data_IF_660739562536
#
_entry.id   IF_660739562536
#
_cell.length_a   1.000
_cell.length_b   1.000
_cell.length_c   1.000
_cell.angle_alpha   90.00
_cell.angle_beta   90.00
_cell.angle_gamma   90.00
#
_symmetry.space_group_name_H-M   'P 1'
#
loop_
_entity.id
_entity.type
_entity.pdbx_description
1 polymer ?
#
# COMPACT_ATOMS: atom_id res chain seq x y z
N UNK A 1 -43.66 -4.46 -29.22
CA UNK A 1 -42.44 -5.21 -28.52
C UNK A 1 -41.42 -3.84 -27.81
N UNK A 2 -42.06 -3.38 -26.62
CA UNK A 2 -41.43 -2.19 -26.22
C UNK A 2 -40.60 -2.68 -24.77
N UNK A 3 -39.36 -2.85 -24.94
CA UNK A 3 -38.60 -3.66 -23.95
C UNK A 3 -38.79 -2.40 -22.59
N UNK A 4 -39.33 -3.10 -21.64
CA UNK A 4 -39.52 -3.20 -20.39
C UNK A 4 -38.29 -3.03 -19.70
N UNK A 5 -38.16 -1.23 -19.45
CA UNK A 5 -37.23 -1.10 -18.77
C UNK A 5 -37.72 -2.10 -17.21
N UNK A 6 -36.76 -2.69 -16.54
CA UNK A 6 -37.10 -3.31 -15.13
C UNK A 6 -37.03 -1.50 -14.37
N UNK A 7 -37.72 -1.54 -13.55
CA UNK A 7 -37.80 -0.37 -12.80
C UNK A 7 -36.14 -0.78 -11.45
N UNK A 8 -34.83 -0.84 -12.36
CA UNK A 8 -33.47 -0.85 -11.99
C UNK A 8 -33.44 0.42 -11.24
N UNK A 9 -33.99 0.24 -9.64
CA UNK A 9 -33.47 1.00 -8.36
C UNK A 9 -33.37 2.63 -8.83
N UNK A 10 -34.16 3.14 -9.24
CA UNK A 10 -33.65 4.73 -9.86
C UNK A 10 -33.94 5.24 -8.50
N UNK A 11 -34.70 5.29 -8.00
CA UNK A 11 -34.60 5.46 -6.57
C UNK A 11 -33.71 5.50 -5.37
N UNK A 12 -32.95 4.39 -5.09
CA UNK A 12 -31.94 3.95 -4.53
C UNK A 12 -30.63 5.21 -5.34
N UNK A 13 -30.64 4.74 -6.80
CA UNK A 13 -29.59 5.74 -7.21
C UNK A 13 -30.07 7.48 -7.13
N UNK A 14 -31.14 7.97 -7.18
CA UNK A 14 -31.49 9.10 -6.53
C UNK A 14 -30.85 9.51 -4.98
N UNK A 15 -30.99 8.82 -3.80
CA UNK A 15 -30.89 8.46 -2.47
C UNK A 15 -29.40 8.49 -2.21
N UNK A 16 -28.81 7.50 -3.51
CA UNK A 16 -26.93 7.80 -3.40
C UNK A 16 -26.29 9.21 -3.90
N UNK A 17 -27.20 9.46 -5.01
CA UNK A 17 -27.00 10.73 -5.39
C UNK A 17 -27.11 12.02 -4.21
N UNK A 18 -28.18 12.25 -3.92
CA UNK A 18 -28.23 13.09 -2.99
C UNK A 18 -27.92 13.41 -1.48
N UNK A 19 -27.07 12.29 -1.30
CA UNK A 19 -26.09 12.25 -0.43
C UNK A 19 -24.85 12.53 -0.70
N UNK A 20 -24.45 12.01 -1.89
CA UNK A 20 -22.70 12.39 -2.73
C UNK A 20 -23.00 14.26 -2.61
N UNK A 21 -24.09 14.42 -2.60
CA UNK A 21 -23.97 16.25 -2.83
C UNK A 21 -24.25 16.73 -1.56
N UNK A 22 -24.89 16.34 -0.62
CA UNK A 22 -24.95 16.91 0.57
C UNK A 22 -23.89 16.77 1.46
N UNK A 23 -22.96 15.31 0.70
CA UNK A 23 -21.80 15.32 1.31
C UNK A 23 -21.90 14.79 2.71
N UNK A 24 -22.68 13.64 2.56
CA UNK A 24 -23.49 12.98 4.04
C UNK A 24 -23.38 11.25 3.47
N UNK A 25 -22.91 10.52 4.58
CA UNK A 25 -23.21 9.16 4.44
C UNK A 25 -24.91 8.85 4.20
N UNK A 26 -25.52 7.64 3.62
CA UNK A 26 -26.68 7.28 3.08
C UNK A 26 -27.10 7.07 4.21
N UNK A 27 -26.82 6.78 5.20
CA UNK A 27 -27.47 6.36 6.72
C UNK A 27 -27.79 8.13 7.64
N UNK A 28 -26.86 9.19 7.46
CA UNK A 28 -27.12 10.10 7.57
C UNK A 28 -28.43 11.22 7.02
N UNK A 29 -28.39 10.48 5.86
CA UNK A 29 -29.32 11.11 4.78
C UNK A 29 -30.47 9.93 5.62
N UNK A 30 -30.56 9.44 5.65
CA UNK A 30 -32.06 8.11 6.06
C UNK A 30 -32.06 8.98 7.21
N UNK A 31 -31.29 9.25 8.52
CA UNK A 31 -31.95 10.06 10.02
C UNK A 31 -32.53 11.17 9.62
N UNK A 32 -31.95 11.71 8.56
CA UNK A 32 -32.45 13.72 7.86
C UNK A 32 -33.89 13.66 7.44
N UNK A 33 -34.23 12.31 6.18
CA UNK A 33 -34.95 12.50 5.74
C UNK A 33 -36.48 12.02 6.81
N UNK A 34 -35.96 11.25 7.68
CA UNK A 34 -36.60 10.49 9.22
C UNK A 34 -37.47 11.60 9.54
N UNK A 35 -36.42 12.81 9.86
CA UNK A 35 -36.86 13.91 11.08
C UNK A 35 -37.51 14.54 10.06
N UNK A 36 -37.43 14.81 8.74
CA UNK A 36 -38.08 15.77 8.54
C UNK A 36 -39.39 15.10 8.01
N UNK A 37 -39.89 13.99 7.79
CA UNK A 37 -40.75 13.68 7.80
C UNK A 37 -42.00 13.42 8.79
N UNK A 38 -41.29 13.01 10.12
CA UNK A 38 -42.04 13.11 11.34
C UNK A 38 -41.45 13.65 12.35
N UNK A 39 -41.07 15.02 12.08
CA UNK A 39 -40.92 15.93 13.20
C UNK A 39 -40.03 15.59 13.81
N UNK A 40 -39.68 14.54 13.98
CA UNK A 40 -38.37 14.23 15.48
C UNK A 40 -37.43 13.42 15.25
N UNK A 41 -36.54 13.03 15.74
CA UNK A 41 -35.49 12.18 15.19
C UNK A 41 -35.65 10.54 15.71
N UNK A 42 -35.38 10.17 15.25
CA UNK A 42 -35.40 8.13 14.83
C UNK A 42 -35.02 7.60 16.71
N UNK A 43 -35.59 7.02 16.58
CA UNK A 43 -35.42 6.42 18.03
C UNK A 43 -33.89 5.32 17.94
N UNK A 44 -33.47 4.97 18.81
CA UNK A 44 -32.69 3.77 18.71
C UNK A 44 -33.41 2.15 17.66
N UNK A 45 -32.40 2.04 16.80
CA UNK A 45 -33.18 0.98 15.95
C UNK A 45 -34.43 0.71 15.41
N UNK A 46 -35.12 2.29 15.05
CA UNK A 46 -35.94 2.41 14.43
C UNK A 46 -35.82 2.99 12.97
N UNK A 47 -34.68 3.76 12.44
CA UNK A 47 -34.13 3.52 11.04
C UNK A 47 -33.87 2.34 10.28
N UNK A 48 -33.34 1.24 11.34
CA UNK A 48 -32.06 0.54 10.92
C UNK A 48 -32.87 -0.55 10.30
N UNK A 49 -34.17 -1.43 9.98
CA UNK A 49 -34.75 -1.95 9.07
C UNK A 49 -34.91 -1.14 7.75
N UNK A 50 -35.47 0.02 7.98
CA UNK A 50 -35.49 0.49 6.86
C UNK A 50 -34.30 0.75 6.10
N UNK A 51 -33.17 1.23 6.95
CA UNK A 51 -31.81 1.23 5.99
C UNK A 51 -31.27 0.17 5.25
N UNK A 52 -31.53 -1.12 6.27
CA UNK A 52 -31.18 -2.54 5.83
C UNK A 52 -31.86 -2.74 4.62
N UNK A 53 -33.24 -2.75 4.42
CA UNK A 53 -34.13 -3.27 3.07
C UNK A 53 -33.33 -2.31 2.06
N UNK A 54 -32.79 -0.71 2.42
CA UNK A 54 -32.32 0.19 1.20
C UNK A 54 -31.09 -0.79 0.56
N UNK A 55 -29.96 -1.11 1.60
CA UNK A 55 -28.67 -1.62 1.73
C UNK A 55 -28.66 -3.04 0.77
N UNK A 56 -29.67 -3.80 0.91
CA UNK A 56 -29.96 -4.76 -0.07
C UNK A 56 -30.82 -4.92 -0.85
N UNK A 57 -31.13 -3.90 -1.56
CA UNK A 57 -31.93 -3.23 -2.73
C UNK A 57 -33.36 -3.72 -2.62
N UNK A 58 -34.20 -3.74 -1.67
CA UNK A 58 -35.17 -4.72 -1.68
C UNK A 58 -36.39 -3.38 -1.32
N UNK A 59 -35.78 -2.12 -1.37
CA UNK A 59 -37.01 -1.16 -2.09
C UNK A 59 -36.39 -0.11 -0.86
N UNK A 60 -36.48 1.28 -1.56
CA UNK A 60 -36.60 2.66 -0.60
C UNK A 60 -37.69 3.13 -0.39
N UNK A 61 -37.53 3.42 1.20
CA UNK A 61 -38.91 3.88 1.78
C UNK A 61 -39.72 4.92 1.18
N UNK A 62 -40.82 5.34 0.98
CA UNK A 62 -41.55 6.55 0.28
C UNK A 62 -40.86 7.89 1.20
N UNK A 63 -40.75 8.44 1.90
CA UNK A 63 -39.85 9.32 2.82
C UNK A 63 -38.30 10.06 2.07
N UNK A 64 -38.23 9.07 2.36
CA UNK A 64 -36.53 8.63 1.92
C UNK A 64 -35.98 8.86 -0.01
N UNK A 65 -37.52 8.66 -0.80
CA UNK A 65 -37.35 8.75 -2.16
C UNK A 65 -37.76 10.54 -2.20
N UNK A 66 -38.69 10.82 -1.54
CA UNK A 66 -39.27 12.31 -1.57
C UNK A 66 -38.25 12.89 -0.90
N UNK A 67 -37.49 12.99 -0.21
CA UNK A 67 -36.22 13.41 0.17
C UNK A 67 -35.40 13.24 -0.52
N UNK A 68 -34.72 12.59 -0.86
CA UNK A 68 -33.29 12.45 -2.20
C UNK A 68 -34.05 13.31 -3.32
N UNK A 69 -35.53 13.14 -3.87
CA UNK A 69 -35.98 14.05 -5.07
C UNK A 69 -35.93 14.95 -4.99
N UNK A 70 -36.35 15.52 -3.71
CA UNK A 70 -36.06 17.02 -3.40
C UNK A 70 -34.58 17.89 -3.19
N UNK A 71 -33.88 17.01 -3.02
CA UNK A 71 -32.62 17.69 -2.41
C UNK A 71 -31.86 17.58 -4.39
N UNK A 72 -32.12 16.80 -4.93
CA UNK A 72 -31.97 16.78 -6.24
C UNK A 72 -32.76 18.06 -6.79
N UNK A 73 -33.72 18.18 -6.80
CA UNK A 73 -34.30 19.46 -7.98
C UNK A 73 -33.72 20.39 -7.39
N UNK A 74 -33.34 20.78 -5.71
CA UNK A 74 -32.57 22.00 -5.32
C UNK A 74 -31.52 22.01 -5.60
N UNK A 75 -30.91 20.99 -5.95
CA UNK A 75 -29.95 20.62 -6.40
C UNK A 75 -29.14 21.61 -8.17
N UNK A 76 -30.05 21.15 -8.72
CA UNK A 76 -30.45 21.27 -10.17
C UNK A 76 -30.68 22.68 -10.24
N UNK A 77 -31.87 23.55 -9.32
CA UNK A 77 -32.13 24.59 -9.27
C UNK A 77 -30.98 25.73 -9.13
N UNK A 78 -29.62 25.22 -8.48
CA UNK A 78 -28.48 26.05 -7.53
C UNK A 78 -29.09 26.69 -6.40
N UNK A 79 -29.95 26.25 -5.98
CA UNK A 79 -30.62 26.84 -4.57
C UNK A 79 -30.62 25.70 -3.28
N UNK A 80 -29.56 25.37 -3.46
CA UNK A 80 -29.29 24.14 -2.66
C UNK A 80 -28.65 24.65 -1.58
N UNK A 81 -29.52 25.12 -0.20
CA UNK A 81 -28.90 25.21 1.40
C UNK A 81 -28.70 24.35 1.66
N UNK A 82 -27.54 23.78 2.40
CA UNK A 82 -27.18 22.84 3.38
C UNK A 82 -27.38 22.84 4.31
N UNK A 83 -27.40 24.24 5.18
CA UNK A 83 -27.92 24.53 6.14
C UNK A 83 -29.66 24.58 6.70
N UNK A 84 -29.92 24.83 5.57
CA UNK A 84 -31.45 24.89 5.53
C UNK A 84 -32.10 23.71 5.80
N UNK A 85 -31.38 22.78 5.08
CA UNK A 85 -31.86 21.47 4.63
C UNK A 85 -31.64 20.53 6.23
N UNK A 86 -30.57 20.85 7.25
CA UNK A 86 -30.49 20.60 8.38
C UNK A 86 -29.09 19.30 8.24
N UNK A 87 -28.74 19.50 7.29
CA UNK A 87 -27.56 18.66 6.69
C UNK A 87 -26.46 19.24 7.46
N UNK A 88 -25.90 20.47 7.78
CA UNK A 88 -24.81 20.67 9.11
C UNK A 88 -24.79 20.43 9.97
N UNK A 89 -25.41 19.70 10.72
CA UNK A 89 -25.15 18.90 11.56
C UNK A 89 -24.50 17.28 11.54
N UNK A 90 -25.03 16.97 10.87
CA UNK A 90 -23.83 16.05 10.21
C UNK A 90 -22.46 15.56 10.00
N UNK A 91 -21.90 14.63 10.51
CA UNK A 91 -20.04 14.89 9.89
C UNK A 91 -20.18 14.88 8.64
N UNK A 92 -19.98 15.64 7.54
CA UNK A 92 -19.40 15.85 6.29
C UNK A 92 -18.25 14.45 6.14
N UNK A 93 -19.30 14.06 5.06
CA UNK A 93 -18.24 12.83 4.57
C UNK A 93 -17.19 13.75 3.40
N UNK A 94 -16.51 13.88 3.58
CA UNK A 94 -15.06 14.07 2.61
C UNK A 94 -14.74 13.01 1.78
N UNK A 95 -15.26 13.64 0.38
CA UNK A 95 -14.97 12.26 -0.47
C UNK A 95 -13.66 12.06 -0.40
N UNK A 96 -13.20 10.68 -0.32
CA UNK A 96 -11.70 10.89 -0.63
C UNK A 96 -11.27 11.22 -1.90
N UNK A 97 -9.78 11.49 -2.11
CA UNK A 97 -9.69 12.35 -3.22
C UNK A 97 -9.79 10.98 -4.34
N UNK A 98 -10.23 10.79 -5.18
CA UNK A 98 -10.70 10.24 -6.10
C UNK A 98 -9.49 9.59 -6.64
N UNK A 99 -8.57 8.19 -6.12
CA UNK A 99 -7.71 7.19 -6.71
C UNK A 99 -7.04 8.23 -7.84
N UNK A 100 -6.69 9.72 -7.36
CA UNK A 100 -5.85 10.47 -8.58
C UNK A 100 -4.50 9.11 -9.02
N UNK A 101 -4.30 8.70 -10.03
CA UNK A 101 -3.77 8.16 -10.74
C UNK A 101 -2.71 8.88 -10.74
N UNK A 102 -0.94 8.00 -10.30
CA UNK A 102 -0.38 8.59 -9.51
C UNK A 102 0.13 9.67 -11.14
N UNK A 103 0.68 10.67 -10.99
CA UNK A 103 1.53 11.18 -11.93
C UNK A 103 2.89 10.33 -12.63
N UNK A 104 2.36 10.70 -14.02
CA UNK A 104 3.08 9.32 -14.85
C UNK A 104 4.37 9.48 -14.68
N UNK A 105 4.87 10.64 -14.28
CA UNK A 105 6.13 10.96 -14.01
C UNK A 105 6.51 9.79 -12.67
N UNK A 106 5.81 9.49 -11.51
CA UNK A 106 6.17 8.61 -10.52
C UNK A 106 6.23 7.08 -11.16
N UNK A 107 5.34 6.61 -11.83
CA UNK A 107 5.31 5.31 -12.60
C UNK A 107 6.31 5.38 -13.52
N UNK A 108 6.75 6.29 -13.74
CA UNK A 108 7.84 5.93 -15.09
C UNK A 108 9.37 6.16 -13.85
N UNK A 109 9.40 6.96 -12.64
CA UNK A 109 10.48 7.10 -11.92
C UNK A 109 10.83 5.51 -11.51
N UNK A 110 9.53 4.64 -10.99
CA UNK A 110 9.71 3.47 -10.22
C UNK A 110 9.94 2.32 -11.22
N UNK A 111 9.69 2.66 -12.50
CA UNK A 111 9.81 1.90 -13.83
C UNK A 111 11.09 1.73 -13.65
N UNK A 112 11.85 3.07 -13.82
CA UNK A 112 13.46 3.02 -14.52
C UNK A 112 14.27 2.64 -12.65
N UNK A 113 14.01 2.84 -11.86
CA UNK A 113 14.46 2.23 -10.50
C UNK A 113 14.42 1.02 -10.49
N UNK A 114 13.07 0.36 -10.82
CA UNK A 114 13.49 -0.85 -10.96
C UNK A 114 14.78 -1.71 -12.21
N UNK A 115 14.55 -1.31 -13.15
CA UNK A 115 15.42 -1.12 -14.52
C UNK A 115 16.69 -1.48 -14.18
N UNK A 116 17.05 -0.85 -13.49
CA UNK A 116 18.37 0.10 -13.09
C UNK A 116 19.14 -1.09 -12.00
N UNK A 117 17.79 -1.72 -11.46
CA UNK A 117 18.09 -2.31 -10.15
C UNK A 117 18.62 -3.93 -10.69
N UNK A 118 17.81 -4.14 -11.72
CA UNK A 118 17.35 -5.56 -12.14
C UNK A 118 18.79 -5.49 -13.31
N UNK A 119 19.27 -4.26 -13.68
CA UNK A 119 20.69 -4.28 -15.00
C UNK A 119 21.69 -4.84 -13.52
N UNK A 120 21.78 -3.94 -12.74
CA UNK A 120 23.05 -4.14 -11.66
C UNK A 120 23.35 -5.07 -11.05
N UNK A 121 22.29 -5.76 -10.68
CA UNK A 121 22.27 -7.43 -10.37
C UNK A 121 22.31 -8.34 -11.68
N UNK A 122 21.80 -8.07 -12.99
CA UNK A 122 22.75 -9.03 -13.95
C UNK A 122 23.95 -8.50 -14.21
N UNK A 123 24.44 -7.27 -14.14
CA UNK A 123 25.75 -6.81 -14.43
C UNK A 123 27.16 -7.75 -13.25
N UNK A 124 26.51 -7.54 -12.30
CA UNK A 124 27.26 -8.14 -11.27
C UNK A 124 26.84 -9.40 -11.11
N UNK A 125 26.27 -10.41 -11.75
CA UNK A 125 26.47 -11.71 -11.72
C UNK A 125 27.24 -11.96 -12.58
N UNK A 126 27.43 -11.43 -13.94
CA UNK A 126 28.34 -11.34 -15.06
C UNK A 126 29.91 -11.03 -14.56
N UNK A 127 30.02 -10.24 -13.71
CA UNK A 127 31.33 -9.92 -13.40
C UNK A 127 31.52 -11.02 -12.34
N UNK A 128 30.87 -11.74 -11.89
CA UNK A 128 31.26 -13.32 -10.60
C UNK A 128 31.75 -14.40 -11.84
N UNK A 129 31.16 -14.62 -12.64
CA UNK A 129 31.00 -15.19 -13.55
C UNK A 129 32.46 -15.20 -14.87
N UNK A 130 33.04 -14.35 -15.07
CA UNK A 130 33.97 -13.80 -15.63
C UNK A 130 35.08 -13.96 -14.81
N UNK A 131 34.93 -13.33 -14.00
CA UNK A 131 36.18 -13.74 -12.23
C UNK A 131 36.28 -14.96 -11.93
N UNK A 132 35.29 -15.81 -12.30
CA UNK A 132 35.37 -17.46 -12.00
C UNK A 132 35.61 -18.06 -13.20
N UNK A 133 35.41 -17.73 -14.79
CA UNK A 133 36.34 -17.99 -15.97
C UNK A 133 38.01 -17.80 -15.64
N UNK A 134 38.21 -16.93 -15.14
CA UNK A 134 39.58 -16.58 -15.29
C UNK A 134 40.62 -17.26 -14.37
N UNK A 135 39.84 -17.30 -13.01
CA UNK A 135 40.64 -18.73 -12.61
C UNK A 135 40.28 -20.00 -12.70
N UNK A 136 39.11 -20.54 -13.65
CA UNK A 136 39.17 -21.86 -14.30
C UNK A 136 40.26 -21.31 -15.49
N UNK A 137 40.59 -20.92 -15.65
CA UNK A 137 41.49 -20.93 -16.86
C UNK A 137 42.78 -21.02 -16.99
N UNK A 138 43.10 -19.98 -15.75
CA UNK A 138 44.49 -19.79 -15.09
C UNK A 138 44.22 -20.38 -13.95
N UNK A 139 44.64 -21.92 -14.11
CA UNK A 139 44.83 -22.94 -13.36
C UNK A 139 45.68 -23.03 -12.37
N UNK A 140 45.06 -22.94 -10.95
CA UNK A 140 45.91 -23.35 -10.12
C UNK A 140 47.59 -24.59 -10.14
N UNK A 141 46.92 -25.62 -11.01
CA UNK A 141 48.18 -26.60 -11.80
C UNK A 141 49.27 -25.99 -12.13
N UNK A 142 49.08 -24.91 -12.75
CA UNK A 142 50.49 -24.37 -13.82
C UNK A 142 51.31 -23.73 -12.29
N UNK A 143 50.89 -22.91 -11.40
CA UNK A 143 51.71 -22.71 -10.18
C UNK A 143 52.37 -23.92 -9.37
N UNK A 144 51.32 -25.04 -9.42
CA UNK A 144 52.10 -26.16 -9.07
C UNK A 144 53.07 -26.50 -8.90
N UNK A 145 53.19 -26.85 -10.67
CA UNK A 145 53.63 -27.37 -11.83
C UNK A 145 55.22 -26.73 -11.54
N UNK A 146 55.08 -25.15 -11.75
CA UNK A 146 56.32 -24.23 -11.58
C UNK A 146 57.30 -24.51 -10.34
N UNK A 147 56.32 -24.62 -9.30
CA UNK A 147 56.73 -25.21 -7.72
C UNK A 147 57.75 -26.44 -7.45
N UNK A 148 57.12 -27.52 -8.48
CA UNK A 148 57.79 -28.53 -7.86
C UNK A 148 58.95 -29.18 -8.90
N UNK A 149 59.24 -28.26 -9.76
CA UNK A 149 60.24 -28.35 -10.83
C UNK A 149 61.55 -28.08 -10.34
N UNK A 150 61.51 -26.40 -9.56
CA UNK A 150 62.40 -25.68 -8.80
C UNK A 150 62.86 -26.34 -7.62
N UNK A 151 62.47 -27.29 -6.87
CA UNK A 151 62.72 -27.58 -5.89
C UNK A 151 64.02 -28.92 -5.70
N UNK A 152 64.51 -29.41 -6.67
CA UNK A 152 65.56 -30.99 -6.28
C UNK A 152 67.36 -30.51 -6.81
N UNK A 153 67.58 -29.47 -5.83
CA UNK A 153 68.89 -28.43 -6.05
C UNK A 153 69.43 -28.02 -4.93
N UNK A 154 69.84 -28.03 -3.84
CA UNK A 154 70.45 -27.65 -2.70
C UNK A 154 70.75 -27.93 -1.42
N UNK A 155 71.07 -29.38 -1.39
CA UNK A 155 71.38 -29.49 0.15
C UNK A 155 73.01 -28.77 0.75
N UNK A 156 72.93 -27.87 1.80
CA UNK A 156 73.74 -27.81 2.45
C UNK A 156 73.44 -26.94 3.60
N UNK A 157 73.70 -27.62 4.49
CA UNK A 157 74.77 -27.15 5.99
C UNK A 157 74.16 -26.65 6.95
N UNK A 158 74.00 -27.02 8.08
CA UNK A 158 74.81 -26.61 9.11
C UNK A 158 73.55 -25.60 10.39
N UNK A 159 73.08 -25.77 11.16
CA UNK A 159 73.36 -26.76 12.68
C UNK A 159 72.97 -26.02 14.03
N UNK A 160 72.12 -26.06 15.09
CA UNK A 160 72.30 -26.52 16.28
C UNK A 160 72.44 -25.49 16.87
N UNK A 161 72.02 -25.58 18.35
CA UNK A 161 71.74 -25.35 19.51
C UNK A 161 71.63 -23.34 20.00
N UNK A 162 71.46 -23.27 20.85
CA UNK A 162 71.46 -23.85 22.57
C UNK A 162 69.76 -22.91 22.82
N UNK A 163 68.88 -23.05 24.06
CA UNK A 163 69.06 -23.51 25.47
C UNK A 163 69.53 -22.25 26.50
N UNK A 164 68.71 -21.45 26.65
CA UNK A 164 68.31 -21.11 27.90
C UNK A 164 69.49 -20.37 29.34
N UNK A 165 69.35 -20.00 30.25
CA UNK A 165 68.71 -18.60 30.82
C UNK A 165 70.48 -18.18 31.68
N UNK A 166 69.33 -16.97 32.30
CA UNK A 166 69.10 -17.31 33.58
C UNK A 166 68.28 -16.10 34.38
N UNK A 167 67.73 -16.75 35.00
CA UNK A 167 67.23 -15.90 36.85
C UNK A 167 68.13 -15.27 37.81
N UNK A 168 67.98 -14.61 38.87
CA UNK A 168 66.92 -14.46 39.95
C UNK A 168 67.17 -13.34 40.33
N UNK A 169 67.25 -12.74 42.02
CA UNK A 169 65.82 -13.41 42.96
C UNK A 169 65.28 -12.53 43.44
N UNK A 170 64.50 -12.49 44.65
CA UNK A 170 63.99 -12.89 45.45
C UNK A 170 63.59 -11.32 46.80
N UNK A 171 62.29 -11.91 47.33
CA UNK A 171 62.05 -10.82 48.73
C UNK A 171 61.04 -10.76 48.76
N UNK A 172 59.87 -11.16 49.68
CA UNK A 172 60.00 -11.61 51.25
C UNK A 172 59.45 -10.96 52.04
N UNK A 173 58.74 -11.55 52.74
CA UNK A 173 57.48 -11.35 53.28
C UNK A 173 56.93 -10.53 54.53
N UNK A 174 56.10 -10.33 54.55
CA UNK A 174 54.64 -9.94 56.17
C UNK A 174 53.70 -10.20 55.65
#
# INVERSE_FOLDING_TARGET
MALVTEPENDDARAVRAAAAILNLSEYDLFQLAFERWWGRPPRNGELEPAFVAFLFDQGTPHWARHFARRVLDEAEAGTLDRAALGAGRFKRVVPLPTRARPPLSVTLLLLAVYVLGAAAIHYRIELKSQACDVLARGGWPALIAAALVEGEGALCGKGRTEVSPPAPPAGGPR
#
